data_IF_362196684857
#
_entry.id   IF_362196684857
#
_cell.length_a   1.000
_cell.length_b   1.000
_cell.length_c   1.000
_cell.angle_alpha   90.00
_cell.angle_beta   90.00
_cell.angle_gamma   90.00
#
_symmetry.space_group_name_H-M   'P 1'
#
loop_
_entity.id
_entity.type
_entity.pdbx_description
1 polymer ?
#
# COMPACT_ATOMS: atom_id res chain seq x y z
N UNK A 1 14.62 11.20 11.06
CA UNK A 1 13.43 11.33 10.59
C UNK A 1 12.41 10.37 11.96
N UNK A 2 12.63 8.71 12.43
CA UNK A 2 11.67 8.06 13.21
C UNK A 2 11.59 8.69 14.48
N UNK A 3 13.01 9.45 14.80
CA UNK A 3 12.84 10.24 16.30
C UNK A 3 11.94 11.55 16.34
N UNK A 4 11.86 12.01 15.54
CA UNK A 4 11.15 12.89 15.51
C UNK A 4 9.40 13.17 14.99
N UNK A 5 8.97 12.21 14.42
CA UNK A 5 8.21 11.38 14.54
C UNK A 5 7.64 10.86 15.32
N UNK A 6 8.00 10.37 16.74
CA UNK A 6 8.15 9.44 17.77
C UNK A 6 7.82 10.49 18.78
N UNK A 7 8.24 11.96 18.63
CA UNK A 7 8.33 12.81 19.61
C UNK A 7 6.76 13.35 19.28
N UNK A 8 6.34 13.61 18.13
CA UNK A 8 4.74 13.91 17.64
C UNK A 8 3.49 13.55 18.13
N UNK A 9 3.88 12.11 18.67
CA UNK A 9 2.62 11.17 19.33
C UNK A 9 2.88 11.19 20.46
N UNK A 10 3.70 11.81 21.33
CA UNK A 10 3.82 11.64 22.84
C UNK A 10 2.77 12.41 23.29
N UNK A 11 2.25 13.43 22.54
CA UNK A 11 0.47 13.97 23.03
C UNK A 11 -0.39 13.70 22.49
N UNK A 12 -0.67 12.36 22.37
CA UNK A 12 -1.54 11.29 21.75
C UNK A 12 -2.77 10.84 22.94
N UNK A 13 -3.77 11.04 23.14
CA UNK A 13 -4.67 10.36 23.83
C UNK A 13 -4.63 9.08 23.10
N UNK A 14 -5.13 8.21 24.22
CA UNK A 14 -5.70 6.45 24.12
C UNK A 14 -6.42 6.47 22.52
N UNK A 15 -7.71 7.51 22.98
CA UNK A 15 -8.61 7.20 21.63
C UNK A 15 -7.38 7.45 20.26
N UNK A 16 -6.94 8.65 20.14
CA UNK A 16 -6.37 9.40 18.72
C UNK A 16 -5.05 8.14 18.89
N UNK A 17 -4.57 7.11 19.33
CA UNK A 17 -3.84 6.26 19.26
C UNK A 17 -4.53 5.02 18.62
N UNK A 18 -5.95 4.41 18.88
CA UNK A 18 -6.55 3.81 18.85
C UNK A 18 -6.83 3.79 16.95
N UNK A 19 -7.23 5.29 16.98
CA UNK A 19 -7.87 6.08 15.54
C UNK A 19 -6.72 5.81 14.42
N UNK A 20 -5.21 6.03 15.43
CA UNK A 20 -4.35 5.99 13.90
C UNK A 20 -3.91 4.77 13.88
N UNK A 21 -3.97 3.30 14.66
CA UNK A 21 -3.88 2.59 14.35
C UNK A 21 -4.51 1.44 13.83
N UNK A 22 -6.05 2.42 13.34
CA UNK A 22 -6.77 1.98 12.67
C UNK A 22 -7.13 2.00 11.33
N UNK A 23 -6.63 3.42 11.37
CA UNK A 23 -5.86 4.45 9.75
C UNK A 23 -4.97 3.68 9.28
N UNK A 24 -3.65 3.23 9.96
CA UNK A 24 -2.63 2.33 9.78
C UNK A 24 -2.87 1.09 9.40
N UNK A 25 -4.35 0.14 9.41
CA UNK A 25 -4.43 -0.99 9.26
C UNK A 25 -5.18 -0.48 7.44
N UNK A 26 -6.20 0.50 7.35
CA UNK A 26 -6.56 0.49 6.34
C UNK A 26 -6.13 0.84 5.22
N UNK A 27 -4.68 2.19 5.31
CA UNK A 27 -3.90 2.33 4.59
C UNK A 27 -2.92 1.03 4.38
N UNK A 28 -2.53 -0.22 5.09
CA UNK A 28 -1.93 -1.42 4.46
C UNK A 28 -2.78 -1.99 3.62
N UNK A 29 -4.42 -2.53 4.14
CA UNK A 29 -5.06 -2.95 3.49
C UNK A 29 -5.14 -2.35 2.09
N UNK A 30 -5.12 -1.18 2.00
CA UNK A 30 -5.00 -0.31 0.66
C UNK A 30 -4.01 -0.72 0.16
N UNK A 31 -3.23 -0.57 0.20
CA UNK A 31 -1.39 -1.15 -0.21
C UNK A 31 -1.73 -2.46 -0.84
N UNK A 32 -2.31 -3.14 -0.11
CA UNK A 32 -2.08 -4.43 -0.66
C UNK A 32 -3.23 -4.95 -1.95
N UNK A 33 -4.51 -3.94 -1.81
CA UNK A 33 -5.28 -3.76 -3.27
C UNK A 33 -4.70 -3.41 -4.26
N UNK A 34 -3.79 -2.22 -4.17
CA UNK A 34 -2.93 -1.31 -4.82
C UNK A 34 -1.94 -2.81 -5.90
N UNK A 35 -1.57 -3.09 -4.89
CA UNK A 35 -0.26 -4.19 -5.28
C UNK A 35 -0.96 -5.46 -5.93
N UNK A 36 -2.45 -6.00 -5.34
CA UNK A 36 -3.19 -6.83 -5.73
C UNK A 36 -3.30 -6.43 -7.79
N UNK A 37 -3.65 -5.13 -7.60
CA UNK A 37 -4.10 -4.70 -9.61
C UNK A 37 -2.92 -4.69 -10.18
N UNK A 38 -1.44 -4.50 -9.58
CA UNK A 38 -0.15 -4.33 -10.15
C UNK A 38 0.20 -5.49 -10.61
N UNK A 39 -0.03 -6.70 -9.79
CA UNK A 39 0.15 -8.27 -9.82
C UNK A 39 -0.73 -8.69 -11.16
N UNK A 40 -2.10 -8.42 -10.72
CA UNK A 40 -3.19 -9.36 -12.09
C UNK A 40 -2.83 -8.27 -13.27
N UNK A 41 -2.70 -7.43 -13.78
CA UNK A 41 -2.15 -6.61 -14.49
C UNK A 41 -1.15 -6.83 -15.89
N UNK A 42 -0.15 -7.70 -14.62
CA UNK A 42 0.67 -8.16 -14.89
C UNK A 42 1.42 -9.16 -15.65
N UNK A 43 -0.12 -10.35 -14.85
CA UNK A 43 -0.24 -11.54 -15.39
C UNK A 43 -0.20 -11.32 -16.40
N UNK A 44 -1.91 -10.47 -16.80
CA UNK A 44 -2.52 -10.85 -17.75
C UNK A 44 -1.78 -9.88 -18.97
N UNK A 45 -1.02 -8.39 -19.05
CA UNK A 45 -0.73 -8.00 -20.14
C UNK A 45 1.12 -8.12 -20.45
N UNK A 46 1.78 -8.52 -19.27
CA UNK A 46 2.92 -8.91 -19.55
C UNK A 46 3.43 -7.03 -19.56
N UNK A 47 2.36 -6.11 -19.10
CA UNK A 47 3.02 -4.48 -18.41
C UNK A 47 2.58 -4.18 -16.98
N UNK A 48 3.39 -3.10 -16.52
CA UNK A 48 3.20 -2.92 -15.31
C UNK A 48 1.64 -1.74 -15.34
N UNK A 49 1.47 -1.76 -14.41
CA UNK A 49 -0.16 -0.74 -13.83
C UNK A 49 0.74 0.36 -13.71
N UNK A 50 0.37 1.72 -14.42
CA UNK A 50 0.70 2.95 -14.32
C UNK A 50 -0.34 3.34 -12.93
N UNK A 51 0.18 4.43 -12.22
CA UNK A 51 -0.05 4.78 -10.71
C UNK A 51 -1.64 5.25 -11.03
N UNK A 52 -1.54 6.23 -12.23
CA UNK A 52 -3.41 6.92 -12.68
C UNK A 52 -4.18 5.86 -12.95
N UNK A 53 -3.69 4.72 -13.60
CA UNK A 53 -4.84 3.68 -13.99
C UNK A 53 -5.40 2.90 -12.61
N UNK A 54 -4.11 2.51 -11.79
CA UNK A 54 -3.91 1.74 -10.71
C UNK A 54 -5.31 2.70 -9.49
N UNK A 55 -5.14 4.18 -9.23
CA UNK A 55 -6.11 5.16 -8.95
C UNK A 55 -7.31 4.59 -9.10
N UNK A 56 -7.82 4.08 -10.16
CA UNK A 56 -8.94 4.45 -10.77
C UNK A 56 -9.63 3.43 -10.45
N UNK A 57 -8.98 2.01 -10.35
CA UNK A 57 -8.87 0.67 -9.95
C UNK A 57 -9.26 0.64 -8.35
N UNK A 58 -8.65 1.60 -7.46
CA UNK A 58 -8.78 1.35 -6.05
C UNK A 58 -9.88 2.21 -5.56
N UNK A 59 -10.53 3.17 -6.30
CA UNK A 59 -11.63 4.08 -6.08
C UNK A 59 -12.78 3.10 -5.63
N UNK A 60 -13.16 2.33 -5.94
CA UNK A 60 -13.93 1.40 -5.61
C UNK A 60 -14.52 0.19 -4.36
N UNK A 61 -12.63 0.49 -4.18
CA UNK A 61 -12.34 -0.11 -2.56
C UNK A 61 -12.73 0.46 -1.38
N UNK A 62 -13.37 -0.49 -0.50
CA UNK A 62 -13.99 0.10 0.98
C UNK A 62 -12.60 1.01 1.68
N UNK A 63 -11.78 0.53 1.36
CA UNK A 63 -10.58 1.31 2.03
C UNK A 63 -9.93 2.65 1.16
N UNK A 64 -10.07 2.48 0.63
CA UNK A 64 -9.90 4.24 -0.52
C UNK A 64 -11.24 5.21 0.03
N UNK A 65 -12.32 4.64 0.57
CA UNK A 65 -13.84 5.06 0.81
C UNK A 65 -13.31 5.49 2.04
N UNK A 66 -12.36 5.18 3.12
CA UNK A 66 -12.63 5.09 4.47
C UNK A 66 -11.07 6.30 4.34
N UNK A 67 -10.22 6.25 3.98
CA UNK A 67 -9.14 7.20 3.74
C UNK A 67 -8.99 8.54 2.95
N UNK A 68 -8.68 9.42 3.67
CA UNK A 68 -8.58 11.10 2.53
C UNK A 68 -7.87 10.57 1.00
N UNK A 69 -8.45 11.13 0.15
CA UNK A 69 -7.75 10.42 -1.01
C UNK A 69 -6.10 11.01 -1.35
N UNK A 70 -5.74 11.61 -0.63
CA UNK A 70 -4.19 12.29 -0.37
C UNK A 70 -3.42 11.20 0.05
N UNK A 71 -4.17 10.95 1.17
CA UNK A 71 -3.08 9.41 1.85
C UNK A 71 -3.41 8.24 0.79
N UNK A 72 -4.40 8.42 0.30
CA UNK A 72 -4.54 6.76 -0.71
C UNK A 72 -3.89 6.89 -1.55
N UNK A 73 -3.67 8.29 -2.64
CA UNK A 73 -2.87 8.44 -3.75
C UNK A 73 -1.20 8.25 -3.47
N UNK A 74 -0.72 8.62 -1.99
CA UNK A 74 0.78 8.46 -1.39
C UNK A 74 0.42 6.93 -1.45
N UNK A 75 0.25 6.08 -0.96
CA UNK A 75 0.06 5.03 -0.44
C UNK A 75 0.33 3.54 -2.09
N UNK A 76 -0.65 4.39 -3.20
CA UNK A 76 -0.22 3.93 -4.27
C UNK A 76 1.00 4.45 -4.83
N UNK A 77 1.11 5.46 -4.77
CA UNK A 77 2.90 5.71 -5.32
C UNK A 77 3.90 4.67 -4.16
N UNK A 78 3.75 4.50 -3.34
CA UNK A 78 4.50 3.37 -2.48
C UNK A 78 4.28 2.35 -2.93
N UNK A 79 2.97 1.79 -3.70
CA UNK A 79 3.07 0.26 -4.15
C UNK A 79 4.14 0.59 -5.93
N UNK A 80 3.94 1.64 -6.50
CA UNK A 80 4.76 1.79 -7.79
C UNK A 80 6.51 1.64 -7.25
N UNK A 81 6.75 2.78 -6.46
CA UNK A 81 7.57 2.30 -5.59
C UNK A 81 8.53 0.90 -5.74
N UNK A 82 7.46 0.37 -5.01
CA UNK A 82 7.78 -0.78 -4.46
C UNK A 82 8.15 -1.88 -5.68
N UNK A 83 7.73 -1.74 -6.88
CA UNK A 83 8.04 -2.18 -8.38
C UNK A 83 9.00 -1.60 -9.05
N UNK A 84 9.20 -0.50 -8.99
CA UNK A 84 10.74 0.26 -9.71
C UNK A 84 11.52 -0.20 -10.27
N UNK A 85 12.23 -1.12 -9.30
CA UNK A 85 13.39 -1.86 -9.36
C UNK A 85 12.94 -3.48 -10.55
N UNK A 86 11.74 -3.47 -10.27
CA UNK A 86 11.30 -4.96 -10.84
C UNK A 86 11.08 -3.96 -13.13
N UNK A 87 10.62 -2.92 -12.93
CA UNK A 87 10.21 -2.47 -14.00
C UNK A 87 11.68 -2.09 -14.89
N UNK A 88 12.68 -1.63 -13.74
CA UNK A 88 14.16 -1.09 -14.75
C UNK A 88 14.70 -2.36 -15.27
N UNK A 89 14.60 -3.51 -14.31
CA UNK A 89 15.34 -4.79 -14.83
C UNK A 89 13.98 -5.51 -15.92
N UNK A 90 12.95 -5.51 -16.15
CA UNK A 90 12.27 -5.96 -17.36
C UNK A 90 12.20 -4.97 -18.46
N UNK A 91 12.98 -4.23 -18.85
CA UNK A 91 13.30 -3.30 -19.58
C UNK A 91 14.51 -3.49 -20.08
N UNK A 92 15.32 -4.04 -19.44
CA UNK A 92 16.72 -4.23 -19.92
C UNK A 92 16.67 -5.19 -20.94
N UNK A 93 15.58 -6.76 -20.99
CA UNK A 93 15.02 -7.71 -21.56
C UNK A 93 15.92 -8.60 -21.39
N UNK A 94 16.42 -8.31 -19.69
CA UNK A 94 17.19 -9.58 -19.37
C UNK A 94 16.72 -10.71 -18.55
N UNK A 95 15.75 -10.47 -18.01
CA UNK A 95 15.03 -11.42 -17.21
C UNK A 95 13.25 -12.18 -18.08
N UNK A 96 13.64 -13.63 -17.92
CA UNK A 96 12.35 -14.19 -18.14
C UNK A 96 10.71 -13.48 -17.59
N UNK A 97 9.77 -13.54 -17.96
CA UNK A 97 8.86 -12.83 -17.27
C UNK A 97 8.45 -13.59 -16.04
N UNK A 98 8.75 -14.57 -15.48
CA UNK A 98 9.03 -15.69 -14.72
C UNK A 98 9.91 -14.83 -13.51
N UNK A 99 11.13 -14.34 -14.00
CA UNK A 99 12.54 -14.28 -12.54
C UNK A 99 12.05 -12.88 -12.25
N UNK A 100 11.15 -11.79 -12.61
CA UNK A 100 10.90 -10.67 -12.11
C UNK A 100 10.05 -10.56 -10.62
N UNK A 101 10.78 -10.57 -9.63
CA UNK A 101 10.66 -10.40 -8.48
C UNK A 101 9.35 -9.64 -7.83
N UNK A 102 8.14 -10.05 -7.68
CA UNK A 102 7.02 -8.68 -7.46
C UNK A 102 6.63 -8.99 -6.10
N UNK A 103 6.57 -7.58 -5.88
CA UNK A 103 6.54 -7.24 -4.20
C UNK A 103 5.37 -7.70 -3.60
N UNK A 104 5.84 -7.96 -2.33
CA UNK A 104 4.61 -9.06 -1.39
C UNK A 104 4.01 -8.18 -0.70
N UNK A 105 2.80 -9.18 -0.63
CA UNK A 105 1.88 -8.74 0.19
C UNK A 105 2.33 -8.55 1.98
N UNK A 106 2.02 -7.38 2.28
CA UNK A 106 2.04 -6.73 3.74
C UNK A 106 1.21 -8.05 4.69
N UNK A 107 1.65 -8.43 6.01
CA UNK A 107 0.80 -9.03 6.47
C UNK A 107 -0.37 -8.46 7.15
N UNK A 108 -1.41 -9.24 7.57
CA UNK A 108 -2.40 -8.70 8.19
C UNK A 108 -1.66 -8.34 9.48
N UNK A 109 -2.37 -7.60 10.11
CA UNK A 109 -2.58 -6.71 11.47
C UNK A 109 -3.51 -6.96 12.41
N UNK A 110 -3.29 -8.07 13.69
CA UNK A 110 -4.34 -7.73 14.43
C UNK A 110 -5.07 -6.67 14.88
N UNK A 111 -6.15 -6.19 15.30
CA UNK A 111 -6.77 -5.26 15.67
C UNK A 111 -5.91 -4.89 17.15
N UNK A 112 -6.13 -3.21 17.25
CA UNK A 112 -5.96 -3.07 18.96
C UNK A 112 -7.00 -3.31 19.65
N UNK A 113 -6.56 -3.81 20.41
CA UNK A 113 -7.15 -4.91 21.30
C UNK A 113 -8.41 -3.37 22.27
N UNK A 114 -9.71 -3.44 21.80
CA UNK A 114 -10.44 -2.94 22.49
C UNK A 114 -10.46 -3.00 24.29
N UNK A 115 -10.81 -1.99 24.84
CA UNK A 115 -11.22 -2.22 26.47
C UNK A 115 -12.71 -2.72 26.39
N UNK A 116 -12.36 -4.30 26.44
CA UNK A 116 -13.92 -4.68 26.80
C UNK A 116 -13.78 -6.56 25.97
N UNK A 117 -12.42 -6.67 25.47
CA UNK A 117 -12.09 -8.03 24.72
C UNK A 117 -11.17 -8.65 26.21
#
# INVERSE_FOLDING_TARGET
MYFCIKQQFNGLTKEECLTLGELCRIAKNLYNAGLYNVRQYYFEHKEFLNDGKNCHLVKTNENHKLLNSNIAQQILKKVNEAFQSSFDLAKQGKDDYKAISLAKYLKRSRRPKTIGD
#
